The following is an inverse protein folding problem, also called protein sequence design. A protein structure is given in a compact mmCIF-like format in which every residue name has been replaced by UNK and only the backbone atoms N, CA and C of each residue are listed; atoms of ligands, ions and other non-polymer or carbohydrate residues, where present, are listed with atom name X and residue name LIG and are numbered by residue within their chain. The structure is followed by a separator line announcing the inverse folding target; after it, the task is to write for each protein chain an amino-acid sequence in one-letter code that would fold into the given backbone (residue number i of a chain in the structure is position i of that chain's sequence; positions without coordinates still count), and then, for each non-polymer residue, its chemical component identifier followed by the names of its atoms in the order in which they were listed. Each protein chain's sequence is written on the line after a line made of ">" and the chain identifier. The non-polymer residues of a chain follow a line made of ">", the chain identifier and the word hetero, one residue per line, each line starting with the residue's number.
data_IF_377746419084
#
_entry.id   IF_377746419084
#
_cell.length_a   1.000
_cell.length_b   1.000
_cell.length_c   1.000
_cell.angle_alpha   90.00
_cell.angle_beta   90.00
_cell.angle_gamma   90.00
#
_symmetry.space_group_name_H-M   'P 1'
#
loop_
_entity.id
_entity.type
_entity.pdbx_description
1 polymer ?
#
# COMPACT_ATOMS: atom_id res chain seq x y z
N UNK A 1 2.06 -11.28 0.20
CA UNK A 1 1.13 -12.38 -0.48
C UNK A 1 1.98 -12.73 -1.39
N UNK A 2 1.69 -14.39 -1.77
CA UNK A 2 2.05 -15.46 -2.10
C UNK A 2 1.31 -15.45 -3.65
N UNK A 3 0.28 -14.68 -3.75
CA UNK A 3 -1.07 -14.15 -5.24
C UNK A 3 -0.40 -13.18 -5.57
N UNK A 4 -0.61 -12.70 -6.78
CA UNK A 4 -1.12 -11.00 -7.16
C UNK A 4 -2.17 -10.90 -6.49
N UNK A 5 -2.09 -9.35 -6.08
CA UNK A 5 -3.36 -9.17 -5.13
C UNK A 5 -3.37 -7.82 -6.03
N UNK A 6 -4.81 -7.02 -5.49
CA UNK A 6 -4.94 -5.39 -5.78
C UNK A 6 -5.04 -4.54 -4.33
N UNK A 7 -4.88 -3.85 -4.36
CA UNK A 7 -5.14 -3.01 -2.90
C UNK A 7 -5.93 -1.44 -3.45
N UNK A 8 -7.14 -1.60 -2.66
CA UNK A 8 -8.34 -0.37 -2.65
C UNK A 8 -7.93 0.29 -1.74
N UNK A 9 -7.38 2.02 -1.51
CA UNK A 9 -7.82 2.40 -0.73
C UNK A 9 -9.27 3.06 0.01
N UNK A 10 -9.61 2.71 0.84
CA UNK A 10 -11.17 3.29 1.34
C UNK A 10 -11.21 4.42 2.72
N UNK A 11 -9.95 4.51 3.26
CA UNK A 11 -9.66 6.03 4.45
C UNK A 11 -8.64 6.33 4.15
N UNK A 12 -8.20 7.71 4.43
CA UNK A 12 -7.24 7.76 4.98
C UNK A 12 -6.10 7.99 3.54
N UNK A 13 -4.78 8.94 3.90
CA UNK A 13 -4.24 9.43 2.91
C UNK A 13 -2.23 9.22 3.69
N UNK A 14 -1.02 9.75 2.47
CA UNK A 14 -0.05 9.73 3.10
C UNK A 14 1.14 9.14 3.55
N UNK A 15 0.37 7.56 3.12
CA UNK A 15 1.34 6.73 3.39
C UNK A 15 3.07 6.89 2.77
N UNK A 16 3.83 7.09 3.44
CA UNK A 16 5.07 6.57 3.48
C UNK A 16 6.01 5.42 3.66
N UNK A 17 5.93 5.30 1.97
CA UNK A 17 6.98 3.25 1.88
C UNK A 17 8.30 3.58 2.51
N UNK A 18 8.65 2.89 2.92
CA UNK A 18 10.34 2.54 3.49
C UNK A 18 10.50 1.59 2.93
N UNK A 19 11.88 1.12 2.38
CA UNK A 19 12.57 0.10 1.67
C UNK A 19 13.63 -0.36 2.31
N UNK A 20 13.96 -1.32 2.13
CA UNK A 20 15.34 -2.18 3.11
C UNK A 20 17.15 -1.69 2.78
N UNK A 21 16.96 -0.48 2.03
CA UNK A 21 18.25 0.30 1.70
C UNK A 21 17.90 1.42 2.01
N UNK A 22 16.92 2.14 3.14
CA UNK A 22 16.27 3.28 3.76
C UNK A 22 15.99 4.13 3.00
N UNK A 23 15.81 3.67 1.63
CA UNK A 23 15.14 5.15 1.07
C UNK A 23 13.32 5.43 1.21
N UNK A 24 12.52 5.98 0.90
CA UNK A 24 11.54 6.56 1.50
C UNK A 24 10.93 6.76 0.08
N UNK A 25 10.16 6.51 -0.07
CA UNK A 25 8.58 7.22 -1.05
C UNK A 25 7.07 7.32 -0.83
N UNK A 26 6.99 9.09 -0.66
CA UNK A 26 5.64 9.50 -0.41
C UNK A 26 4.66 8.14 -1.01
N UNK A 27 3.49 7.39 -0.65
CA UNK A 27 2.55 7.25 -1.87
C UNK A 27 1.18 7.90 -1.88
N UNK A 28 0.88 8.46 -3.32
CA UNK A 28 -0.05 9.03 -3.44
C UNK A 28 -1.27 7.89 -3.14
N UNK A 29 -2.06 8.04 -1.71
CA UNK A 29 -2.70 6.89 -1.44
C UNK A 29 -4.27 7.76 -1.38
N UNK A 30 -5.13 8.28 -1.78
CA UNK A 30 -6.04 8.81 -1.97
C UNK A 30 -7.51 7.80 -2.07
N UNK A 31 -8.54 7.97 -0.91
CA UNK A 31 -9.65 7.06 -1.36
C UNK A 31 -10.33 7.13 -3.02
N UNK A 32 -10.52 5.77 -3.21
CA UNK A 32 -10.11 5.23 -4.41
C UNK A 32 -9.61 5.19 -4.91
N UNK A 33 -7.94 5.35 -4.48
CA UNK A 33 -7.03 4.37 -5.47
C UNK A 33 -6.98 3.33 -5.27
N UNK A 34 -6.22 2.86 -6.67
CA UNK A 34 -6.01 1.43 -6.45
C UNK A 34 -4.87 0.75 -6.89
N UNK A 35 -3.89 0.01 -6.49
CA UNK A 35 -2.64 -0.65 -7.12
C UNK A 35 -2.68 -1.96 -7.56
N UNK A 36 -2.29 -2.40 -8.59
CA UNK A 36 -2.16 -3.74 -8.53
C UNK A 36 -0.70 -4.24 -8.18
N UNK A 37 -0.10 -5.57 -7.32
CA UNK A 37 1.05 -6.02 -7.18
C UNK A 37 1.45 -7.48 -7.64
N UNK A 38 2.09 -7.77 -8.88
CA UNK A 38 2.83 -8.19 -8.95
C UNK A 38 4.18 -8.51 -8.39
N UNK A 39 4.73 -7.30 -8.33
CA UNK A 39 6.37 -7.71 -7.42
C UNK A 39 5.82 -7.79 -5.73
N UNK A 40 6.45 -9.06 -5.68
CA UNK A 40 5.99 -9.27 -4.34
C UNK A 40 6.93 -8.90 -2.85
N UNK A 41 7.68 -7.90 -3.33
CA UNK A 41 8.99 -7.29 -2.50
C UNK A 41 8.67 -6.95 -1.05
N UNK A 42 8.95 -7.49 -0.72
CA UNK A 42 9.00 -7.00 1.29
C UNK A 42 9.71 -5.16 1.51
N UNK A 43 8.57 -4.28 1.77
CA UNK A 43 8.72 -3.31 2.45
C UNK A 43 7.86 -3.24 3.63
N UNK A 44 8.21 -1.94 4.07
CA UNK A 44 7.40 -1.58 5.48
C UNK A 44 6.86 -0.39 4.77
N UNK A 45 5.43 -0.27 5.12
CA UNK A 45 4.46 0.81 5.03
C UNK A 45 4.01 1.72 6.31
N UNK A 46 4.59 2.96 6.48
CA UNK A 46 3.93 3.72 7.84
C UNK A 46 3.21 4.52 7.32
N UNK A 47 1.76 4.67 8.01
CA UNK A 47 1.30 5.73 7.93
C UNK A 47 1.46 7.09 8.91
N UNK A 48 2.01 7.72 8.50
CA UNK A 48 2.66 8.76 9.60
C UNK A 48 1.69 10.67 9.63
N UNK A 49 0.28 10.03 8.73
CA UNK A 49 -0.66 11.01 8.98
C UNK A 49 -0.98 10.97 10.45
N UNK A 50 -2.16 12.23 10.58
CA UNK A 50 -2.78 12.23 12.37
C UNK A 50 -4.07 11.20 12.06
N UNK A 51 -4.50 11.04 10.83
CA UNK A 51 -5.52 10.25 10.79
C UNK A 51 -5.66 8.82 10.64
N UNK A 52 -6.43 7.90 10.56
CA UNK A 52 -6.74 6.77 10.54
C UNK A 52 -6.27 6.31 9.04
N UNK A 53 -5.37 5.26 8.41
CA UNK A 53 -5.19 5.05 7.12
C UNK A 53 -6.35 3.26 6.90
N UNK A 54 -6.72 2.76 5.71
CA UNK A 54 -7.59 2.03 5.53
C UNK A 54 -7.64 1.29 4.25
N UNK A 55 -6.83 0.23 4.05
CA UNK A 55 -6.76 -0.37 2.86
C UNK A 55 -8.08 -1.61 2.40
N UNK A 56 -8.39 -2.28 1.58
CA UNK A 56 -8.32 -3.45 1.18
C UNK A 56 -7.60 -4.45 0.23
N UNK A 57 -7.13 -5.15 0.77
CA UNK A 57 -6.48 -6.49 -0.21
C UNK A 57 -7.44 -7.49 -0.88
N UNK A 58 -7.44 -7.41 -2.13
CA UNK A 58 -8.44 -8.80 -2.69
C UNK A 58 -7.29 -8.98 -3.93
N UNK A 59 -7.14 -10.81 -3.49
CA UNK A 59 -5.88 -11.80 -3.94
C UNK A 59 -6.79 -11.77 -4.82
N UNK A 60 -6.02 -11.90 -6.30
CA UNK A 60 -6.50 -13.11 -7.45
C UNK A 60 -6.08 -14.37 -7.12
N UNK A 61 -7.37 -15.03 -7.32
CA UNK A 61 -7.16 -16.57 -7.27
C UNK A 61 -7.61 -16.72 -9.05
N UNK A 62 -6.33 -17.91 -9.45
CA UNK A 62 -6.45 -18.21 -10.69
C UNK A 62 -6.85 -19.55 -11.21
#
# INVERSE_FOLDING_TARGET
>A
HGHDYVTVVVEGEGLVVEFDDGTTQENPSSPGTWRYHDDHKVHRVANKSGTRYKNVLIELKS
#
